data_IF_291991165912
#
_entry.id   IF_291991165912
#
_cell.length_a   1.000
_cell.length_b   1.000
_cell.length_c   1.000
_cell.angle_alpha   90.00
_cell.angle_beta   90.00
_cell.angle_gamma   90.00
#
_symmetry.space_group_name_H-M   'P 1'
#
loop_
_entity.id
_entity.type
_entity.pdbx_description
1 polymer ?
#
# COMPACT_ATOMS: atom_id res chain seq x y z
N UNK A 1 14.95 3.02 21.45
CA UNK A 1 15.71 3.48 20.24
C UNK A 1 14.77 4.36 19.64
N UNK A 2 14.82 5.19 18.71
CA UNK A 2 13.99 6.24 17.70
C UNK A 2 14.54 6.33 16.63
N UNK A 3 13.64 5.83 15.49
CA UNK A 3 14.14 5.50 14.39
C UNK A 3 13.99 6.44 13.47
N UNK A 4 15.00 6.95 12.55
CA UNK A 4 15.73 7.97 11.76
C UNK A 4 14.26 8.36 10.75
N UNK A 5 14.19 9.61 10.92
CA UNK A 5 13.32 10.01 9.09
C UNK A 5 13.45 9.24 8.26
N UNK A 6 14.44 9.24 7.54
CA UNK A 6 14.31 8.11 5.97
C UNK A 6 14.05 6.96 6.91
N UNK A 7 14.25 6.08 7.59
CA UNK A 7 13.56 4.81 8.46
C UNK A 7 12.02 4.89 8.65
N UNK A 8 11.50 5.64 9.04
CA UNK A 8 10.12 5.81 9.46
C UNK A 8 9.62 6.08 7.78
N UNK A 9 10.15 7.00 7.03
CA UNK A 9 9.40 6.90 5.97
C UNK A 9 9.81 5.88 5.26
N UNK A 10 10.43 5.20 5.11
CA UNK A 10 10.59 3.87 4.03
C UNK A 10 9.77 3.06 4.52
N UNK A 11 9.49 2.76 6.47
CA UNK A 11 8.51 1.95 6.34
C UNK A 11 6.92 1.87 6.60
N UNK A 12 6.93 3.07 6.74
CA UNK A 12 5.55 3.78 5.71
C UNK A 12 5.34 3.58 4.64
N UNK A 13 6.16 3.55 3.86
CA UNK A 13 6.13 3.04 2.52
C UNK A 13 5.70 1.43 2.18
N UNK A 14 6.34 1.24 3.05
CA UNK A 14 6.83 -0.58 2.82
C UNK A 14 5.94 -1.78 3.54
N UNK A 15 5.05 -0.67 4.38
CA UNK A 15 4.19 -1.27 5.27
C UNK A 15 2.88 -1.15 4.13
N UNK A 16 2.86 0.40 3.81
CA UNK A 16 1.24 0.39 2.85
C UNK A 16 1.11 -0.37 1.65
N UNK A 17 2.61 -0.47 1.27
CA UNK A 17 2.93 -1.73 -0.49
C UNK A 17 2.34 -2.79 -0.60
N UNK A 18 3.32 -3.85 1.44
CA UNK A 18 3.11 -5.04 1.62
C UNK A 18 1.62 -5.43 2.18
N UNK A 19 0.87 -4.45 2.59
CA UNK A 19 -0.73 -4.26 2.93
C UNK A 19 -1.04 -4.38 1.92
N UNK A 20 -1.74 -3.57 0.60
CA UNK A 20 -1.68 -3.55 -0.86
C UNK A 20 -2.08 -5.18 -1.38
N UNK A 21 -0.60 -5.28 -1.50
CA UNK A 21 -0.26 -6.92 -1.74
C UNK A 21 -0.57 -8.17 -0.73
N UNK A 22 -0.96 -7.73 -0.12
CA UNK A 22 -1.67 -9.33 1.02
C UNK A 22 -3.41 -8.59 0.53
N UNK A 23 -3.76 -7.54 0.51
CA UNK A 23 -5.34 -7.65 0.22
C UNK A 23 -5.44 -7.91 -1.12
N UNK A 24 -4.84 -7.83 -2.17
CA UNK A 24 -4.83 -8.18 -3.73
C UNK A 24 -5.01 -9.94 -3.34
N UNK A 25 -3.73 -10.67 -2.85
CA UNK A 25 -4.07 -12.15 -2.31
C UNK A 25 -5.39 -12.59 -2.09
N UNK A 26 -5.74 -11.77 -0.59
CA UNK A 26 -7.13 -11.89 0.21
C UNK A 26 -8.06 -11.93 -1.19
N UNK A 27 -8.19 -10.90 -1.61
CA UNK A 27 -9.25 -10.61 -2.31
C UNK A 27 -9.37 -11.49 -3.77
N UNK A 28 -8.51 -12.10 -4.35
CA UNK A 28 -8.39 -12.82 -5.57
C UNK A 28 -8.79 -14.36 -4.68
N UNK A 29 -8.92 -14.91 -3.58
CA UNK A 29 -8.85 -16.26 -3.09
C UNK A 29 -10.16 -15.93 -3.05
N UNK A 30 -10.74 -15.21 -2.21
CA UNK A 30 -12.21 -15.04 -1.77
C UNK A 30 -13.15 -14.29 -2.88
N UNK A 31 -13.09 -13.53 -3.56
CA UNK A 31 -14.09 -12.70 -4.37
C UNK A 31 -13.51 -13.21 -5.89
N UNK A 32 -12.60 -12.86 -6.55
CA UNK A 32 -12.21 -12.61 -7.76
C UNK A 32 -12.12 -14.47 -8.56
N UNK A 33 -11.26 -15.77 -7.89
CA UNK A 33 -11.40 -16.85 -8.39
C UNK A 33 -12.25 -17.74 -9.28
N UNK A 34 -13.61 -17.14 -8.24
CA UNK A 34 -14.40 -17.79 -9.64
C UNK A 34 -15.97 -16.72 -9.90
N UNK A 35 -14.97 -15.95 -9.91
CA UNK A 35 -16.06 -14.76 -9.98
C UNK A 35 -16.24 -14.20 -11.92
N UNK A 36 -17.24 -14.17 -12.46
CA UNK A 36 -17.05 -13.00 -13.37
C UNK A 36 -16.16 -12.08 -13.97
N UNK A 37 -16.03 -11.14 -12.45
CA UNK A 37 -15.16 -10.29 -12.87
C UNK A 37 -13.61 -11.01 -12.72
N UNK A 38 -13.30 -12.05 -12.67
CA UNK A 38 -12.04 -12.53 -12.81
C UNK A 38 -11.31 -11.90 -14.50
N UNK A 39 -12.22 -11.33 -15.54
CA UNK A 39 -11.94 -10.96 -16.77
C UNK A 39 -11.37 -9.07 -16.85
N UNK A 40 -11.37 -8.65 -15.36
CA UNK A 40 -11.15 -7.31 -15.13
C UNK A 40 -10.15 -6.86 -13.83
N UNK A 41 -10.28 -8.03 -13.31
CA UNK A 41 -9.12 -8.26 -12.14
C UNK A 41 -8.08 -7.35 -12.40
N UNK A 42 -7.11 -7.83 -13.53
CA UNK A 42 -6.09 -8.04 -13.81
C UNK A 42 -5.37 -5.89 -13.27
N UNK A 43 -6.43 -5.45 -14.11
CA UNK A 43 -6.52 -3.99 -14.31
C UNK A 43 -7.05 -3.13 -13.01
N UNK A 44 -7.61 -4.20 -12.20
CA UNK A 44 -8.52 -3.65 -10.53
C UNK A 44 -7.41 -3.63 -10.15
N UNK A 45 -6.65 -4.76 -9.97
CA UNK A 45 -5.52 -5.10 -9.27
C UNK A 45 -4.22 -4.36 -9.32
N UNK A 46 -4.17 -3.49 -10.48
CA UNK A 46 -3.11 -2.67 -10.97
C UNK A 46 -3.12 -1.18 -10.34
N UNK A 47 -4.34 -0.69 -10.47
CA UNK A 47 -5.14 0.49 -9.80
C UNK A 47 -5.07 0.43 -8.18
N UNK A 48 -5.46 -0.33 -7.43
CA UNK A 48 -5.54 -0.87 -6.17
C UNK A 48 -4.17 -0.68 -6.02
N UNK A 49 -3.00 -1.46 -6.37
CA UNK A 49 -1.57 -1.33 -5.72
C UNK A 49 -0.70 -0.20 -6.39
N UNK A 50 -1.02 0.59 -7.29
CA UNK A 50 -0.96 2.29 -7.62
C UNK A 50 -1.46 3.02 -6.80
N UNK A 51 -2.78 3.01 -6.36
CA UNK A 51 -3.43 3.75 -5.33
C UNK A 51 -2.88 3.80 -3.57
N UNK A 52 -2.81 2.30 -3.39
CA UNK A 52 -1.73 1.59 -2.19
C UNK A 52 -0.75 2.62 -2.04
N UNK A 53 0.10 2.00 -2.91
CA UNK A 53 1.52 2.66 -2.90
C UNK A 53 1.47 4.10 -2.66
N UNK A 54 0.72 4.49 -3.70
CA UNK A 54 0.72 6.51 -3.59
C UNK A 54 0.20 6.73 -2.22
N UNK A 55 -0.66 6.45 -1.76
CA UNK A 55 -1.23 6.76 -0.93
C UNK A 55 -0.21 6.50 0.24
N UNK A 56 0.13 5.45 0.37
CA UNK A 56 1.00 5.22 1.54
C UNK A 56 2.60 6.08 1.55
N UNK A 57 3.18 5.83 -0.03
CA UNK A 57 3.89 7.40 0.00
C UNK A 57 3.96 9.07 0.81
N UNK A 58 2.36 9.30 0.07
CA UNK A 58 1.82 10.48 0.79
C UNK A 58 1.95 10.72 2.40
N UNK A 59 1.56 9.19 2.71
CA UNK A 59 1.32 9.70 4.14
C UNK A 59 2.39 8.98 4.94
N UNK A 60 3.40 8.48 4.00
CA UNK A 60 4.90 8.85 4.71
C UNK A 60 5.57 9.74 4.55
N UNK A 61 5.31 10.57 3.68
CA UNK A 61 6.04 11.84 3.61
C UNK A 61 5.19 12.86 4.44
N UNK A 62 3.94 12.74 4.81
CA UNK A 62 3.47 13.71 5.91
C UNK A 62 4.04 13.80 7.32
N UNK A 63 3.91 12.47 7.61
CA UNK A 63 4.71 11.31 8.41
C UNK A 63 5.81 12.13 8.64
N UNK A 64 6.87 12.12 7.73
CA UNK A 64 8.18 12.52 8.05
C UNK A 64 8.38 14.22 8.42
N UNK A 65 7.34 14.89 7.67
CA UNK A 65 7.37 16.13 7.73
C UNK A 65 7.38 16.53 9.15
N UNK A 66 5.80 16.06 9.56
CA UNK A 66 5.90 16.45 11.12
C UNK A 66 6.59 16.68 11.98
N UNK A 67 7.82 15.05 11.46
CA UNK A 67 8.82 14.61 12.77
C UNK A 67 9.86 15.55 12.24
N UNK A 68 9.96 16.33 11.38
CA UNK A 68 10.82 17.17 11.11
C UNK A 68 10.88 18.48 12.03
N UNK A 69 9.49 19.43 11.78
CA UNK A 69 9.43 20.11 12.62
C UNK A 69 9.47 20.34 14.29
N UNK A 70 9.42 18.96 14.87
CA UNK A 70 9.49 18.72 16.12
C UNK A 70 10.89 18.04 16.96
#
# INVERSE_FOLDING_TARGET
LRLGVLNTFALAVGFGAVTAVLWEFGEYVTFIRNSPELDTAYTDTLGDLALGLTGSTVAAFVTASFRHRL
#
